data_IF_010957893085
#
_entry.id   IF_010957893085
#
_cell.length_a   1.000
_cell.length_b   1.000
_cell.length_c   1.000
_cell.angle_alpha   90.00
_cell.angle_beta   90.00
_cell.angle_gamma   90.00
#
_symmetry.space_group_name_H-M   'P 1'
#
loop_
_entity.id
_entity.type
_entity.pdbx_description
1 polymer ?
#
# COMPACT_ATOMS: atom_id res chain seq x y z
N UNK A 1 24.13 0.90 23.20
CA UNK A 1 23.91 -0.67 22.74
C UNK A 1 23.39 -0.74 21.55
N UNK A 2 23.84 -1.08 20.27
CA UNK A 2 22.12 -1.27 19.26
C UNK A 2 21.20 -2.53 19.59
N UNK A 3 20.18 -2.36 19.51
CA UNK A 3 19.36 -3.13 19.25
C UNK A 3 18.97 -3.48 18.10
N UNK A 4 19.73 -4.77 17.37
CA UNK A 4 19.13 -5.54 16.46
C UNK A 4 17.83 -6.43 16.65
N UNK A 5 16.77 -6.41 16.57
CA UNK A 5 16.02 -6.87 16.79
C UNK A 5 16.16 -8.17 15.02
N UNK A 6 16.53 -9.44 15.26
CA UNK A 6 16.76 -10.14 14.33
C UNK A 6 15.64 -10.94 13.92
N UNK A 7 14.56 -10.46 12.48
CA UNK A 7 13.45 -11.04 11.65
C UNK A 7 14.43 -10.87 10.72
N UNK A 8 13.78 -11.74 9.73
CA UNK A 8 14.44 -12.54 8.75
C UNK A 8 14.66 -12.01 7.35
N UNK A 9 15.75 -11.78 6.54
CA UNK A 9 16.03 -11.20 5.22
C UNK A 9 16.04 -10.05 5.09
N UNK A 10 17.71 -9.57 5.24
CA UNK A 10 17.66 -8.11 5.49
C UNK A 10 18.08 -7.57 3.58
N UNK A 11 18.08 -8.50 2.97
CA UNK A 11 18.61 -8.29 1.58
C UNK A 11 17.39 -7.50 0.49
N UNK A 12 16.13 -7.95 1.21
CA UNK A 12 15.08 -7.80 -0.18
C UNK A 12 13.99 -6.71 0.53
N UNK A 13 14.10 -5.81 1.81
CA UNK A 13 13.38 -4.29 2.11
C UNK A 13 13.42 -3.66 1.00
N UNK A 14 12.46 -3.48 0.36
CA UNK A 14 12.37 -1.79 -0.34
C UNK A 14 11.95 -0.90 0.25
N UNK A 15 10.63 -0.85 1.12
CA UNK A 15 10.34 0.39 1.92
C UNK A 15 9.82 -0.57 2.96
N UNK A 16 9.80 0.56 4.14
CA UNK A 16 8.57 0.91 5.30
C UNK A 16 7.94 1.84 5.68
N UNK A 17 6.75 1.52 5.76
CA UNK A 17 5.86 2.38 5.77
C UNK A 17 4.85 2.52 6.93
N UNK A 18 4.82 3.44 7.97
CA UNK A 18 3.78 3.23 9.18
C UNK A 18 2.35 4.11 8.84
N UNK A 19 1.55 3.66 9.51
CA UNK A 19 0.38 3.93 8.57
C UNK A 19 0.30 5.36 10.06
N UNK A 20 -0.65 6.19 9.70
CA UNK A 20 -0.89 7.45 10.14
C UNK A 20 -1.61 7.66 11.32
N UNK A 21 -2.10 6.91 12.14
CA UNK A 21 -2.30 6.51 13.50
C UNK A 21 -1.54 5.78 14.23
N UNK A 22 -0.43 5.24 13.69
CA UNK A 22 0.48 4.55 14.91
C UNK A 22 -0.31 3.05 14.60
N UNK A 23 1.13 2.32 14.87
CA UNK A 23 0.61 0.42 15.67
C UNK A 23 0.76 -0.49 14.68
N UNK A 24 0.84 0.31 13.35
CA UNK A 24 0.65 -0.47 11.93
C UNK A 24 1.82 -0.01 11.30
N UNK A 25 2.55 -1.03 10.96
CA UNK A 25 3.88 -1.52 10.00
C UNK A 25 3.44 -2.08 8.51
N UNK A 26 3.70 -1.73 7.13
CA UNK A 26 3.48 -2.47 6.23
C UNK A 26 5.18 -2.02 5.71
N UNK A 27 5.47 -3.31 5.52
CA UNK A 27 7.31 -3.71 4.82
C UNK A 27 6.57 -4.18 3.08
N UNK A 28 7.59 -3.25 1.95
CA UNK A 28 7.24 -3.83 0.86
C UNK A 28 9.14 -4.27 0.88
N UNK A 29 8.86 -5.39 -0.43
CA UNK A 29 9.81 -6.16 -0.52
C UNK A 29 10.22 -5.50 -1.69
N UNK A 30 11.52 -6.00 -2.19
CA UNK A 30 11.83 -6.16 -3.68
C UNK A 30 10.99 -7.21 -4.36
N UNK A 31 10.68 -7.18 -5.51
CA UNK A 31 10.47 -8.24 -6.96
C UNK A 31 9.57 -8.82 -6.21
N UNK A 32 9.78 -10.23 -6.28
CA UNK A 32 8.17 -10.88 -6.05
C UNK A 32 7.74 -11.15 -4.63
N UNK A 33 8.21 -10.47 -3.74
CA UNK A 33 8.07 -11.06 -2.42
C UNK A 33 6.86 -10.31 -2.16
N UNK A 34 5.71 -10.56 -1.26
CA UNK A 34 4.41 -10.16 -1.30
C UNK A 34 4.63 -8.92 0.29
N UNK A 35 3.51 -7.65 0.23
CA UNK A 35 3.74 -7.23 0.86
C UNK A 35 3.17 -7.61 2.58
N UNK A 36 4.20 -6.51 3.50
CA UNK A 36 3.51 -7.74 5.03
C UNK A 36 3.43 -6.67 5.77
N UNK A 37 1.79 -6.65 6.56
CA UNK A 37 1.54 -6.05 7.78
C UNK A 37 2.25 -6.60 8.85
N UNK A 38 2.85 -5.48 9.52
CA UNK A 38 3.19 -6.04 11.01
C UNK A 38 2.50 -5.19 11.99
N UNK A 39 2.21 -5.58 13.29
CA UNK A 39 1.51 -4.82 14.24
C UNK A 39 2.99 -3.91 15.33
N UNK A 40 2.47 -2.55 15.77
CA UNK A 40 4.06 -2.23 16.35
C UNK A 40 3.15 -1.97 17.69
N UNK A 41 3.96 -3.01 18.67
CA UNK A 41 3.68 -2.67 20.80
C UNK A 41 4.68 -2.10 20.93
N UNK A 42 4.56 -0.91 21.78
CA UNK A 42 5.40 -0.05 22.38
C UNK A 42 4.91 -1.26 23.80
N UNK A 43 6.24 -1.72 24.32
CA UNK A 43 6.45 -1.82 25.45
C UNK A 43 7.59 -1.61 25.88
N UNK A 44 7.77 -1.20 27.65
CA UNK A 44 8.17 -0.54 28.19
C UNK A 44 9.62 -1.45 28.81
N UNK A 45 10.65 -1.06 28.05
CA UNK A 45 12.15 -1.59 28.67
C UNK A 45 12.11 -2.01 30.39
N UNK A 46 11.39 -2.94 30.65
CA UNK A 46 11.81 -3.50 32.66
C UNK A 46 13.49 -3.70 32.65
N UNK A 47 14.15 -4.15 31.89
CA UNK A 47 15.92 -4.24 31.69
C UNK A 47 16.46 -3.55 32.33
N UNK A 48 16.35 -2.61 32.01
CA UNK A 48 17.56 -1.15 31.74
C UNK A 48 17.75 -1.25 33.53
N UNK A 49 18.83 -1.77 34.21
CA UNK A 49 19.81 -1.18 35.30
C UNK A 49 19.79 0.47 35.19
N UNK A 50 19.12 0.95 35.75
CA UNK A 50 19.63 2.30 36.47
C UNK A 50 19.73 3.49 35.76
N UNK A 51 19.36 4.71 35.28
CA UNK A 51 19.42 5.82 34.90
C UNK A 51 18.57 6.56 33.51
N UNK A 52 17.98 5.56 33.23
CA UNK A 52 16.61 6.06 31.99
C UNK A 52 15.12 5.59 31.67
N UNK A 53 14.65 5.09 33.45
CA UNK A 53 13.85 4.85 33.00
C UNK A 53 12.41 5.15 32.19
N UNK A 54 12.50 5.24 31.15
CA UNK A 54 11.45 6.03 29.71
C UNK A 54 11.44 5.32 28.78
N UNK A 55 12.81 4.42 28.36
CA UNK A 55 12.48 3.89 27.12
C UNK A 55 11.83 2.95 26.83
N UNK A 56 11.07 3.06 25.73
CA UNK A 56 9.91 1.91 25.56
C UNK A 56 10.68 1.24 24.13
N UNK A 57 10.44 0.16 24.34
CA UNK A 57 11.21 -0.70 22.70
C UNK A 57 9.67 -0.88 22.12
N UNK A 58 9.81 -1.12 21.17
CA UNK A 58 8.52 -1.05 19.82
C UNK A 58 9.13 -2.86 19.68
N UNK A 59 8.08 -3.48 19.78
CA UNK A 59 7.85 -4.76 19.28
C UNK A 59 7.05 -5.20 18.12
N UNK A 60 7.78 -5.62 17.03
CA UNK A 60 7.00 -6.15 15.69
C UNK A 60 6.27 -7.02 15.28
N UNK A 61 5.11 -7.62 15.26
CA UNK A 61 4.31 -9.32 15.14
C UNK A 61 3.71 -8.87 13.88
N UNK A 62 4.37 -9.70 12.94
CA UNK A 62 3.64 -10.34 11.73
C UNK A 62 1.97 -10.53 11.59
N UNK A 63 0.80 -9.97 11.43
CA UNK A 63 -0.05 -10.08 11.35
C UNK A 63 -0.51 -10.54 9.85
N UNK A 64 -0.07 -10.02 8.70
CA UNK A 64 -0.46 -10.24 7.31
C UNK A 64 0.32 -10.23 6.48
N UNK A 65 0.59 -11.31 5.35
CA UNK A 65 0.88 -11.00 4.22
C UNK A 65 -0.12 -11.32 2.76
N UNK A 66 0.30 -10.34 2.12
CA UNK A 66 -0.96 -9.42 1.09
C UNK A 66 -0.28 -10.40 -0.01
N UNK A 67 -0.76 -11.51 -0.40
CA UNK A 67 -1.13 -12.65 -1.49
C UNK A 67 -1.74 -11.96 -2.77
N UNK A 68 -0.94 -11.64 -3.86
CA UNK A 68 -1.65 -11.09 -5.08
C UNK A 68 -1.84 -12.92 -5.61
N UNK A 69 -2.68 -12.37 -6.48
CA UNK A 69 -3.60 -13.56 -7.25
C UNK A 69 -3.05 -14.59 -8.19
N UNK A 70 -1.93 -14.03 -8.03
CA UNK A 70 -0.61 -14.61 -8.81
C UNK A 70 1.01 -14.52 -8.80
N UNK A 71 1.47 -14.86 -9.12
CA UNK A 71 3.13 -14.55 -8.54
C UNK A 71 3.54 -12.92 -9.35
N UNK A 72 3.53 -11.77 -8.65
CA UNK A 72 3.78 -10.96 -9.58
C UNK A 72 4.95 -10.06 -8.99
N UNK A 73 5.87 -9.71 -10.14
CA UNK A 73 6.87 -8.64 -9.90
C UNK A 73 6.29 -7.18 -9.49
N UNK A 74 6.44 -6.97 -8.35
CA UNK A 74 6.15 -5.61 -7.96
C UNK A 74 6.58 -4.21 -8.25
N UNK A 75 5.85 -3.53 -9.23
CA UNK A 75 6.26 -1.93 -9.38
C UNK A 75 6.33 -0.85 -7.80
N UNK A 76 7.67 -0.40 -8.21
CA UNK A 76 8.10 0.46 -6.58
C UNK A 76 7.62 -0.13 -5.46
N UNK A 77 7.24 0.47 -4.08
CA UNK A 77 6.59 0.42 -2.88
C UNK A 77 5.24 0.02 -2.85
N UNK A 78 4.40 -1.05 -2.22
CA UNK A 78 3.38 -1.16 -1.04
C UNK A 78 2.94 0.25 -0.32
N UNK A 79 1.72 0.63 -0.55
CA UNK A 79 1.06 2.10 -0.01
C UNK A 79 -0.08 1.65 0.72
N UNK A 80 -0.50 2.14 2.23
CA UNK A 80 -1.67 2.12 2.77
C UNK A 80 -2.46 3.05 1.64
N UNK A 81 -3.72 2.52 2.22
CA UNK A 81 -4.63 3.45 1.54
C UNK A 81 -6.00 3.71 1.86
N UNK A 82 -7.24 4.23 1.31
CA UNK A 82 -8.16 4.78 2.08
C UNK A 82 -7.81 5.94 3.69
N UNK A 83 -9.16 6.08 3.74
CA UNK A 83 -8.91 7.60 4.69
C UNK A 83 -7.83 7.22 6.14
N UNK A 84 -8.25 6.03 6.19
CA UNK A 84 -7.86 5.58 7.89
C UNK A 84 -6.92 4.67 7.74
N UNK A 85 -6.39 4.66 6.42
CA UNK A 85 -5.34 3.47 5.75
C UNK A 85 -5.73 2.15 6.31
N UNK A 86 -6.81 1.75 6.02
CA UNK A 86 -7.53 0.47 5.97
C UNK A 86 -7.70 -0.16 4.85
N UNK A 87 -6.87 0.23 3.79
CA UNK A 87 -6.14 -0.30 2.44
C UNK A 87 -5.17 -0.84 2.35
N UNK A 88 -4.50 -1.33 1.59
CA UNK A 88 -3.13 -1.78 1.02
C UNK A 88 -3.65 -1.88 -0.28
N UNK A 89 -2.37 -1.13 -1.11
CA UNK A 89 -1.96 -1.25 -2.16
C UNK A 89 -0.68 -1.47 -2.89
N UNK A 90 -0.69 -2.29 -3.70
CA UNK A 90 0.33 -3.13 -4.74
C UNK A 90 0.01 -2.80 -6.32
N UNK A 91 1.43 -2.66 -6.73
CA UNK A 91 0.74 -2.87 -8.20
C UNK A 91 2.31 -3.90 -8.95
N UNK A 92 1.85 -4.65 -9.88
CA UNK A 92 2.73 -5.47 -10.49
C UNK A 92 3.45 -4.39 -11.90
N UNK A 93 4.77 -4.76 -11.90
CA UNK A 93 4.78 -4.22 -13.32
C UNK A 93 4.18 -4.83 -14.33
N UNK A 94 3.87 -5.64 -14.43
CA UNK A 94 2.80 -5.92 -15.30
C UNK A 94 1.19 -5.63 -15.54
N UNK A 95 1.31 -4.47 -14.97
CA UNK A 95 -0.01 -3.81 -15.06
C UNK A 95 -1.18 -4.10 -14.15
N UNK A 96 -1.29 -4.98 -13.20
CA UNK A 96 -1.86 -5.45 -12.42
C UNK A 96 -2.19 -4.58 -10.61
N UNK A 97 -3.30 -4.39 -10.68
CA UNK A 97 -3.13 -3.90 -9.39
C UNK A 97 -3.92 -4.62 -8.15
N UNK A 98 -3.37 -4.76 -7.02
CA UNK A 98 -3.95 -5.23 -6.16
C UNK A 98 -4.28 -4.66 -4.85
N UNK A 99 -5.46 -4.40 -4.31
CA UNK A 99 -5.44 -3.33 -2.90
C UNK A 99 -7.05 -4.74 -1.93
N UNK A 100 -6.18 -4.52 -0.84
CA UNK A 100 -6.75 -5.52 0.13
C UNK A 100 -7.63 -4.50 1.13
N UNK A 101 -8.12 -5.10 1.46
CA UNK A 101 -8.57 -4.70 3.27
C UNK A 101 -7.33 -4.90 4.35
N UNK A 102 -6.63 -3.74 4.88
CA UNK A 102 -5.59 -4.40 5.60
C UNK A 102 -6.11 -4.92 6.95
N UNK A 103 -7.38 -5.34 7.70
CA UNK A 103 -7.37 -5.97 8.69
C UNK A 103 -7.48 -7.33 8.99
N UNK A 104 -8.38 -7.60 7.34
CA UNK A 104 -8.82 -9.29 6.61
C UNK A 104 -8.02 -9.67 6.43
N UNK A 105 -6.96 -9.16 5.23
CA UNK A 105 -6.29 -9.06 3.76
C UNK A 105 -7.05 -10.05 3.19
N UNK A 106 -8.41 -9.50 3.27
CA UNK A 106 -9.30 -9.73 2.16
C UNK A 106 -9.08 -8.90 0.84
N UNK A 107 -8.74 -9.65 -0.17
CA UNK A 107 -8.11 -8.63 -1.65
C UNK A 107 -9.84 -8.52 -1.93
N UNK A 108 -10.30 -7.03 -1.65
CA UNK A 108 -11.10 -5.69 -2.21
C UNK A 108 -11.58 -5.71 -3.78
N UNK A 109 -9.99 -5.38 -4.54
CA UNK A 109 -10.10 -5.02 -5.73
C UNK A 109 -9.02 -5.61 -6.26
N UNK A 110 -8.77 -6.18 -8.17
CA UNK A 110 -7.95 -6.43 -8.64
C UNK A 110 -8.43 -6.14 -10.21
N UNK A 111 -7.36 -5.17 -10.39
CA UNK A 111 -7.41 -4.48 -11.43
C UNK A 111 -6.22 -5.44 -12.18
N UNK A 112 -7.06 -5.91 -13.87
CA UNK A 112 -6.08 -6.88 -13.96
C UNK A 112 -5.14 -6.40 -15.23
N UNK A 113 -3.93 -6.49 -15.64
CA UNK A 113 -2.94 -6.47 -16.64
C UNK A 113 -3.93 -5.57 -17.94
N UNK A 114 -3.58 -4.19 -18.01
CA UNK A 114 -4.85 -3.93 -19.47
C UNK A 114 -3.39 -4.30 -20.63
N UNK A 115 -4.05 -4.37 -21.62
CA UNK A 115 -3.35 -4.60 -22.83
C UNK A 115 -2.54 -3.29 -23.21
N UNK A 116 -2.97 -2.53 -22.84
CA UNK A 116 -2.07 -0.99 -23.29
C UNK A 116 -1.13 -0.47 -22.34
N UNK A 117 0.08 -1.16 -22.32
CA UNK A 117 1.25 -0.86 -22.01
C UNK A 117 1.66 0.04 -21.00
N UNK A 118 2.59 -1.10 -20.20
CA UNK A 118 3.62 -0.55 -20.04
C UNK A 118 4.35 -1.53 -18.38
N UNK A 119 5.16 -1.35 -18.15
CA UNK A 119 6.43 -1.73 -17.24
C UNK A 119 5.98 -0.80 -16.34
N UNK A 120 5.09 -1.20 -15.29
CA UNK A 120 4.62 -0.12 -13.80
C UNK A 120 6.08 0.09 -13.04
N UNK A 121 6.65 0.90 -12.78
CA UNK A 121 7.64 1.35 -12.28
C UNK A 121 7.21 2.23 -10.85
N UNK A 122 5.79 2.24 -10.61
CA UNK A 122 5.53 2.98 -9.20
C UNK A 122 4.41 3.15 -9.47
N UNK A 123 3.79 3.09 -8.24
CA UNK A 123 2.07 3.59 -7.23
C UNK A 123 2.41 4.48 -6.30
N UNK A 124 1.40 5.23 -6.31
CA UNK A 124 1.34 6.51 -4.84
C UNK A 124 -0.38 6.20 -4.70
N UNK A 125 -0.62 6.44 -3.66
CA UNK A 125 -2.03 6.84 -2.66
C UNK A 125 -2.37 7.73 -2.96
N UNK A 126 -3.27 8.53 -3.15
CA UNK A 126 -3.42 10.16 -2.77
C UNK A 126 -4.57 10.15 -1.57
N UNK A 127 -3.42 10.53 -0.69
CA UNK A 127 -3.74 10.49 1.11
C UNK A 127 -4.62 11.86 1.63
N UNK A 128 -4.80 12.99 0.30
CA UNK A 128 -5.27 14.24 0.83
C UNK A 128 -6.42 14.29 0.38
N UNK A 129 -7.17 13.32 0.13
CA UNK A 129 -8.44 13.46 -0.10
C UNK A 129 -9.49 12.27 1.07
N UNK A 130 -10.53 12.70 0.78
CA UNK A 130 -11.88 11.52 1.45
C UNK A 130 -12.08 10.44 0.30
N UNK A 131 -11.70 10.92 -0.83
CA UNK A 131 -12.11 10.09 -1.71
C UNK A 131 -11.40 8.44 -1.27
N UNK A 132 -12.32 7.18 -1.39
CA UNK A 132 -11.49 6.00 -0.71
C UNK A 132 -11.02 5.15 -2.00
N UNK A 133 -10.73 5.92 -3.27
CA UNK A 133 -10.07 5.05 -3.84
C UNK A 133 -9.39 6.53 -5.06
N UNK A 134 -8.42 6.64 -4.90
CA UNK A 134 -7.84 8.01 -5.30
C UNK A 134 -6.01 7.62 -5.57
N UNK A 135 -5.66 7.11 -6.38
CA UNK A 135 -4.48 6.92 -6.74
C UNK A 135 -3.78 6.68 -8.45
N UNK A 136 -2.28 6.59 -8.31
CA UNK A 136 -1.33 6.84 -9.64
C UNK A 136 -0.69 6.11 -10.19
N UNK A 137 -0.29 5.74 -10.88
CA UNK A 137 1.00 4.84 -11.54
C UNK A 137 1.53 5.44 -12.55
N UNK A 138 2.53 5.23 -12.36
CA UNK A 138 3.91 5.49 -13.46
C UNK A 138 4.35 4.21 -13.82
N UNK A 139 4.27 4.78 -15.61
CA UNK A 139 5.23 3.85 -16.30
C UNK A 139 6.51 3.79 -16.78
N UNK A 140 7.32 2.68 -17.24
CA UNK A 140 8.41 3.14 -18.16
C UNK A 140 8.65 4.19 -19.39
N UNK A 141 7.32 4.54 -19.71
CA UNK A 141 6.98 5.13 -21.25
C UNK A 141 6.73 6.36 -21.38
N UNK A 142 6.72 7.04 -19.57
CA UNK A 142 6.60 8.13 -19.11
C UNK A 142 4.96 8.20 -19.16
N UNK A 143 4.16 7.47 -19.40
CA UNK A 143 2.57 7.52 -18.84
C UNK A 143 2.26 7.75 -17.54
N UNK A 144 1.53 8.78 -16.90
CA UNK A 144 1.00 8.37 -15.82
C UNK A 144 -0.82 8.14 -15.92
N UNK A 145 -0.85 7.71 -14.85
CA UNK A 145 -2.65 7.23 -15.07
C UNK A 145 -3.06 7.36 -13.80
N UNK A 146 -4.20 8.66 -13.88
CA UNK A 146 -4.70 8.43 -12.49
C UNK A 146 -6.19 7.71 -12.09
N UNK A 147 -6.12 6.88 -11.14
CA UNK A 147 -7.35 5.65 -10.47
C UNK A 147 -8.34 6.91 -10.02
N UNK A 148 -9.34 6.76 -9.84
CA UNK A 148 -10.46 7.55 -8.91
C UNK A 148 -11.63 6.66 -9.14
N UNK A 149 -12.99 7.07 -8.78
CA UNK A 149 -14.16 6.21 -8.77
C UNK A 149 -14.73 7.41 -9.68
N UNK A 150 -15.41 7.18 -10.58
CA UNK A 150 -16.38 7.80 -11.18
C UNK A 150 -17.57 8.29 -10.32
N UNK A 151 -17.82 10.40 -10.84
CA UNK A 151 -18.51 10.59 -10.17
C UNK A 151 -19.92 9.89 -10.09
N UNK A 152 -20.13 9.34 -10.96
CA UNK A 152 -21.53 9.04 -11.11
C UNK A 152 -22.59 8.12 -10.19
N UNK A 153 -21.80 7.63 -9.39
CA UNK A 153 -22.26 6.60 -8.02
C UNK A 153 -22.40 7.20 -7.04
N UNK A 154 -22.73 8.81 -6.87
CA UNK A 154 -22.73 9.71 -5.70
C UNK A 154 -24.39 9.73 -5.67
N UNK A 155 -25.01 9.86 -6.91
CA UNK A 155 -26.77 10.64 -7.14
C UNK A 155 -26.74 10.38 -8.45
N UNK A 156 -28.27 9.62 -8.33
CA UNK A 156 -29.15 9.88 -9.11
C UNK A 156 -29.39 11.21 -9.21
N UNK A 157 -29.09 11.61 -10.00
CA UNK A 157 -29.73 13.18 -10.73
C UNK A 157 -29.00 14.36 -11.73
N UNK A 158 -29.36 14.34 -13.15
CA UNK A 158 -28.92 14.98 -14.21
C UNK A 158 -27.69 15.56 -14.99
N UNK A 159 -27.51 15.04 -16.18
CA UNK A 159 -27.24 16.13 -17.36
C UNK A 159 -25.72 15.84 -17.59
N UNK A 160 -25.88 15.47 -18.92
CA UNK A 160 -24.41 15.71 -19.89
C UNK A 160 -23.80 16.78 -20.14
N UNK A 161 -22.76 16.87 -19.97
CA UNK A 161 -21.81 17.63 -21.65
C UNK A 161 -20.16 17.48 -21.65
N UNK A 162 -19.52 16.81 -22.44
CA UNK A 162 -18.67 16.85 -22.76
C UNK A 162 -16.72 17.69 -21.98
N UNK A 163 -15.62 16.60 -22.62
CA UNK A 163 -14.50 17.04 -22.14
C UNK A 163 -13.88 16.21 -21.56
N UNK A 164 -12.64 14.84 -22.94
CA UNK A 164 -12.38 13.92 -22.03
C UNK A 164 -10.75 14.60 -21.69
N UNK A 165 -10.30 14.08 -20.36
CA UNK A 165 -8.74 13.75 -20.05
C UNK A 165 -8.88 12.27 -19.42
N UNK A 166 -8.11 11.71 -20.12
CA UNK A 166 -6.98 10.64 -19.80
C UNK A 166 -8.34 9.74 -18.68
N UNK A 167 -9.00 8.91 -18.20
CA UNK A 167 -9.56 8.77 -17.03
C UNK A 167 -9.80 7.34 -17.36
N UNK A 168 -8.77 6.56 -17.03
CA UNK A 168 -9.07 5.41 -17.06
C UNK A 168 -10.25 4.88 -15.91
N UNK A 169 -11.28 4.79 -16.42
CA UNK A 169 -12.18 4.20 -15.42
C UNK A 169 -12.84 3.08 -16.37
N UNK A 170 -12.71 1.84 -14.87
CA UNK A 170 -13.91 0.45 -15.16
C UNK A 170 -13.58 -0.31 -13.69
N UNK A 171 -14.31 -0.34 -12.84
CA UNK A 171 -14.18 -1.02 -12.07
C UNK A 171 -14.79 -2.43 -12.96
#
# INVERSE_FOLDING_TARGET
>A
MEFKSQTPVVNDVRDITISKRGGNVLISFERKTPPQLWKMELVRDARGREQHSFAQVARLLLRHTYLPKAQVDIAGSSYFGGKEDQLVLCAGKAGDIHIWDRDSAALLHYIRPQTFGGDLTCVAWNHSTDEPFMFATGSHDGTVRIWTTPAGDRSSEAIRDEGEPHRCSMW
#
